data_IF_998675113299
#
_entry.id   IF_998675113299
#
_cell.length_a   1.000
_cell.length_b   1.000
_cell.length_c   1.000
_cell.angle_alpha   90.00
_cell.angle_beta   90.00
_cell.angle_gamma   90.00
#
_symmetry.space_group_name_H-M   'P 1'
#
loop_
_entity.id
_entity.type
_entity.pdbx_description
1 polymer ?
#
# COMPACT_ATOMS: atom_id res chain seq x y z
N UNK A 1 -7.49 1.36 -3.78
CA UNK A 1 -7.79 2.16 -4.00
C UNK A 1 -8.14 2.17 -5.37
N UNK A 2 -9.66 2.24 -5.69
CA UNK A 2 -10.59 1.49 -6.59
C UNK A 2 -11.75 2.80 -6.98
N UNK A 3 -11.03 4.06 -7.68
CA UNK A 3 -11.67 5.33 -7.81
C UNK A 3 -11.50 6.04 -8.93
N UNK A 4 -10.41 5.49 -9.81
CA UNK A 4 -9.86 6.45 -11.50
C UNK A 4 -11.04 6.08 -12.28
N UNK A 5 -11.27 7.11 -13.47
CA UNK A 5 -11.98 7.51 -13.71
C UNK A 5 -12.30 6.60 -15.77
N UNK A 6 -11.01 5.73 -15.51
CA UNK A 6 -10.44 4.82 -16.76
C UNK A 6 -11.19 5.72 -18.22
N UNK A 7 -10.73 7.04 -18.31
CA UNK A 7 -10.82 7.29 -19.53
C UNK A 7 -10.30 6.76 -21.00
N UNK A 8 -9.33 6.46 -20.69
CA UNK A 8 -8.23 5.56 -21.66
C UNK A 8 -8.79 4.48 -21.62
N UNK A 9 -9.59 3.49 -21.01
CA UNK A 9 -10.19 2.37 -20.97
C UNK A 9 -10.78 2.31 -21.68
N UNK A 10 -12.06 3.32 -21.67
CA UNK A 10 -13.25 3.74 -22.13
C UNK A 10 -14.55 3.20 -21.64
N UNK A 11 -14.62 2.67 -20.57
CA UNK A 11 -15.22 1.31 -20.04
C UNK A 11 -14.50 1.42 -18.45
N UNK A 12 -15.01 0.54 -17.39
CA UNK A 12 -14.71 1.03 -15.94
C UNK A 12 -13.28 -0.39 -15.90
N UNK A 13 -12.24 0.12 -16.18
CA UNK A 13 -10.70 -0.82 -16.45
C UNK A 13 -10.69 -1.51 -15.13
N UNK A 14 -11.19 -1.39 -14.07
CA UNK A 14 -11.18 -2.29 -12.56
C UNK A 14 -12.43 -3.46 -12.50
N UNK A 15 -13.28 -3.68 -13.65
CA UNK A 15 -14.12 -4.41 -14.11
C UNK A 15 -13.22 -5.22 -15.33
N UNK A 16 -12.27 -5.22 -15.80
CA UNK A 16 -11.76 -5.86 -16.90
C UNK A 16 -11.20 -7.38 -16.44
N UNK A 17 -11.73 -8.36 -17.03
CA UNK A 17 -11.24 -9.47 -16.89
C UNK A 17 -9.37 -9.84 -16.77
N UNK A 18 -8.43 -10.52 -15.36
CA UNK A 18 -7.18 -11.02 -15.83
C UNK A 18 -7.67 -11.20 -15.19
N UNK A 19 -6.58 -12.56 -15.92
CA UNK A 19 -6.68 -14.30 -15.21
C UNK A 19 -7.90 -14.60 -14.51
N UNK A 20 -9.44 -15.17 -15.08
CA UNK A 20 -9.74 -15.65 -14.20
C UNK A 20 -10.74 -14.60 -13.28
N UNK A 21 -10.56 -12.93 -12.82
CA UNK A 21 -10.75 -12.39 -12.24
C UNK A 21 -10.89 -10.73 -12.60
N UNK A 22 -11.85 -10.09 -12.04
CA UNK A 22 -11.54 -8.33 -12.42
C UNK A 22 -10.60 -8.32 -12.40
N UNK A 23 -10.01 -7.11 -12.18
CA UNK A 23 -8.69 -6.13 -11.72
C UNK A 23 -8.67 -6.26 -10.13
N UNK A 24 -10.31 -5.74 -10.12
CA UNK A 24 -10.59 -5.10 -8.40
C UNK A 24 -10.71 -6.41 -7.81
N UNK A 25 -11.24 -7.63 -8.57
CA UNK A 25 -10.97 -8.84 -7.78
C UNK A 25 -9.41 -9.83 -7.20
N UNK A 26 -8.61 -9.46 -7.90
CA UNK A 26 -7.15 -9.52 -7.91
C UNK A 26 -6.41 -8.89 -6.98
N UNK A 27 -6.87 -7.71 -6.74
CA UNK A 27 -6.32 -6.61 -5.86
C UNK A 27 -7.06 -7.07 -4.50
N UNK A 28 -8.79 -7.78 -4.24
CA UNK A 28 -8.94 -8.21 -3.31
C UNK A 28 -8.23 -9.18 -2.55
N UNK A 29 -7.91 -10.48 -3.65
CA UNK A 29 -7.55 -11.36 -3.95
C UNK A 29 -6.13 -11.45 -2.73
N UNK A 30 -5.05 -10.25 -3.34
CA UNK A 30 -3.90 -10.39 -3.08
C UNK A 30 -4.00 -9.93 -1.59
N UNK A 31 -4.85 -8.90 -1.00
CA UNK A 31 -4.86 -7.88 -0.39
C UNK A 31 -5.12 -9.28 1.46
N UNK A 32 -6.12 -10.64 0.87
CA UNK A 32 -6.15 -11.31 1.87
C UNK A 32 -4.92 -12.47 2.11
N UNK A 33 -3.46 -12.23 1.41
CA UNK A 33 -2.45 -13.35 1.62
C UNK A 33 -1.69 -12.16 2.62
N UNK A 34 -2.37 -10.83 3.63
CA UNK A 34 -1.19 -10.07 4.53
C UNK A 34 -2.91 -10.15 5.70
N UNK A 35 -2.19 -10.70 7.21
CA UNK A 35 -3.16 -10.02 8.28
C UNK A 35 -3.39 -9.33 8.32
N UNK A 36 -4.10 -8.21 7.46
CA UNK A 36 -4.46 -7.09 8.45
C UNK A 36 -5.16 -6.74 9.16
N UNK A 37 -5.16 -5.64 9.97
CA UNK A 37 -6.29 -5.62 10.98
C UNK A 37 -7.66 -5.39 10.17
N UNK A 38 -7.80 -4.06 9.01
CA UNK A 38 -8.72 -3.84 8.07
C UNK A 38 -8.24 -3.86 7.10
N UNK A 39 -9.49 -3.76 6.06
CA UNK A 39 -8.90 -3.91 4.72
C UNK A 39 -10.45 -2.76 4.29
N UNK A 40 -10.43 -1.97 3.51
CA UNK A 40 -11.32 -0.70 2.92
C UNK A 40 -11.06 -0.02 2.17
N UNK A 41 -12.03 -0.44 1.12
CA UNK A 41 -12.12 -0.33 -0.31
C UNK A 41 -12.82 1.31 -0.72
N UNK A 42 -12.34 2.02 -1.38
CA UNK A 42 -12.55 3.35 -1.69
C UNK A 42 -13.16 3.37 -3.29
N UNK A 43 -14.38 3.83 -3.56
CA UNK A 43 -15.16 3.54 -4.91
C UNK A 43 -15.76 4.68 -5.10
N UNK A 44 -16.20 4.92 -6.29
CA UNK A 44 -17.27 5.82 -6.67
C UNK A 44 -18.39 4.92 -7.83
N UNK A 45 -17.80 3.56 -8.05
CA UNK A 45 -18.39 2.08 -9.18
C UNK A 45 -19.48 1.94 -8.02
N UNK A 46 -20.93 1.70 -8.41
CA UNK A 46 -21.74 0.61 -7.62
C UNK A 46 -21.43 -0.74 -7.83
N UNK A 47 -20.54 -1.11 -8.99
CA UNK A 47 -20.47 -2.64 -9.51
C UNK A 47 -19.47 -2.82 -8.82
N UNK A 48 -18.36 -2.08 -7.97
CA UNK A 48 -17.25 -2.64 -7.23
C UNK A 48 -17.89 -2.42 -5.77
N UNK A 49 -18.90 -1.49 -5.30
CA UNK A 49 -19.68 -1.89 -4.42
C UNK A 49 -20.32 -3.36 -3.94
N UNK A 50 -20.88 -3.44 -4.78
CA UNK A 50 -21.05 -5.10 -5.02
C UNK A 50 -20.46 -6.09 -4.87
N UNK A 51 -19.12 -6.06 -5.52
CA UNK A 51 -18.17 -7.04 -5.35
C UNK A 51 -17.59 -7.24 -4.26
N UNK A 52 -17.65 -6.04 -3.46
CA UNK A 52 -17.06 -5.78 -2.09
C UNK A 52 -18.20 -6.38 -0.69
N UNK A 53 -19.58 -5.94 -1.01
CA UNK A 53 -20.64 -6.77 0.09
C UNK A 53 -20.20 -8.35 -0.61
N UNK A 54 -20.10 -8.72 -1.09
CA UNK A 54 -19.85 -10.17 -1.76
C UNK A 54 -18.41 -10.74 -1.08
N UNK A 55 -17.88 -9.65 -1.28
CA UNK A 55 -16.80 -10.46 -0.70
C UNK A 55 -16.56 -9.68 0.71
N UNK A 56 -17.45 -9.60 1.37
CA UNK A 56 -17.25 -9.18 2.94
C UNK A 56 -16.38 -7.93 2.87
N UNK A 57 -16.18 -6.85 2.30
CA UNK A 57 -14.74 -5.93 2.64
C UNK A 57 -15.83 -4.32 2.82
N UNK A 58 -15.49 -3.88 3.69
CA UNK A 58 -15.44 -2.80 4.01
C UNK A 58 -15.58 -2.13 2.66
N UNK A 59 -16.81 -0.83 2.27
CA UNK A 59 -16.62 0.10 1.43
C UNK A 59 -17.20 1.25 1.68
N UNK A 60 -16.25 2.43 1.07
CA UNK A 60 -17.12 3.43 1.08
C UNK A 60 -17.58 3.97 -0.59
N UNK A 61 -18.33 4.36 -0.57
CA UNK A 61 -18.54 5.28 -2.08
C UNK A 61 -18.85 6.65 -1.60
N UNK A 62 -18.49 7.05 -3.07
CA UNK A 62 -18.20 8.78 -2.79
C UNK A 62 -18.72 8.84 -4.18
N UNK A 63 -18.53 10.86 -4.34
CA UNK A 63 -18.83 11.39 -5.87
C UNK A 63 -17.33 12.69 -5.87
N UNK A 64 -16.89 12.05 -4.93
CA UNK A 64 -15.54 13.36 -4.65
C UNK A 64 -14.81 13.08 -5.92
N UNK A 65 -13.94 14.30 -6.76
CA UNK A 65 -13.23 14.22 -8.24
C UNK A 65 -12.03 14.37 -8.00
N UNK A 66 -11.38 14.43 -6.88
CA UNK A 66 -10.00 14.46 -6.56
C UNK A 66 -9.28 12.82 -5.57
N UNK A 67 -7.70 12.51 -6.50
CA UNK A 67 -7.60 11.93 -5.73
C UNK A 67 -7.28 11.76 -4.10
N UNK A 68 -6.79 13.40 -3.30
CA UNK A 68 -6.99 13.34 -2.13
C UNK A 68 -7.92 13.61 -1.14
N UNK A 69 -9.04 13.59 -2.24
CA UNK A 69 -10.30 13.38 -1.45
C UNK A 69 -10.56 11.79 -0.66
N UNK A 70 -10.28 10.49 -1.84
CA UNK A 70 -10.28 9.19 -1.85
C UNK A 70 -9.21 8.81 -0.76
N UNK A 71 -8.30 9.72 -0.71
CA UNK A 71 -7.24 9.45 0.73
C UNK A 71 -7.84 9.34 1.74
N UNK A 72 -8.04 10.97 1.93
CA UNK A 72 -8.58 11.06 3.11
C UNK A 72 -9.98 10.69 3.81
N UNK A 73 -10.59 10.47 2.39
CA UNK A 73 -12.08 9.48 2.65
C UNK A 73 -11.61 8.22 3.74
N UNK A 74 -11.05 7.38 3.06
CA UNK A 74 -10.02 6.26 3.55
C UNK A 74 -9.45 6.35 5.13
N UNK A 75 -8.76 7.22 5.36
CA UNK A 75 -7.73 7.37 6.10
C UNK A 75 -8.64 7.62 7.25
N UNK A 76 -9.55 8.79 7.38
CA UNK A 76 -10.73 9.23 8.37
C UNK A 76 -11.63 8.25 8.62
N UNK A 77 -11.69 7.76 7.73
CA UNK A 77 -12.77 5.89 8.42
C UNK A 77 -11.80 4.78 9.18
N UNK A 78 -10.99 4.34 8.60
CA UNK A 78 -9.45 3.65 9.26
C UNK A 78 -9.59 4.04 10.83
N UNK A 79 -8.96 5.57 10.87
CA UNK A 79 -8.92 5.79 11.96
C UNK A 79 -9.97 6.32 12.91
N UNK A 80 -10.68 6.81 12.57
CA UNK A 80 -12.17 6.58 13.61
C UNK A 80 -12.62 5.20 13.62
N UNK A 81 -12.48 3.75 13.33
CA UNK A 81 -12.37 2.70 13.64
C UNK A 81 -11.26 1.77 14.63
N UNK A 82 -10.37 2.56 14.84
CA UNK A 82 -8.96 1.54 15.38
C UNK A 82 -9.08 2.69 16.64
N UNK A 83 -9.28 3.98 16.55
CA UNK A 83 -9.28 4.62 18.54
C UNK A 83 -10.22 3.92 18.99
N UNK A 84 -10.93 2.87 18.75
CA UNK A 84 -11.46 2.47 19.70
C UNK A 84 -10.36 1.03 20.92
N UNK A 85 -9.50 1.05 20.01
CA UNK A 85 -8.45 -0.10 20.49
C UNK A 85 -7.49 0.24 20.85
N UNK A 86 -6.48 0.97 21.78
CA UNK A 86 -5.28 1.02 22.06
C UNK A 86 -4.34 0.21 21.48
N UNK A 87 -3.85 -0.73 20.74
CA UNK A 87 -3.21 -1.93 20.53
C UNK A 87 -1.85 -1.37 20.59
N UNK A 88 -0.57 -2.46 20.89
CA UNK A 88 0.64 -2.25 21.16
C UNK A 88 1.09 -2.41 20.08
N UNK A 89 0.38 -2.42 19.03
CA UNK A 89 1.28 -3.27 17.76
C UNK A 89 1.78 -1.95 16.38
N UNK A 90 2.59 -2.30 15.93
CA UNK A 90 3.16 -1.10 15.08
C UNK A 90 2.11 -0.91 13.85
N UNK A 91 1.72 0.30 13.56
CA UNK A 91 0.14 0.74 12.73
C UNK A 91 0.80 1.54 11.91
N UNK A 92 0.13 0.90 10.56
CA UNK A 92 0.62 1.55 9.48
C UNK A 92 -0.99 1.52 8.60
N UNK A 93 -0.75 2.19 7.50
CA UNK A 93 -1.99 2.19 6.27
C UNK A 93 -1.36 1.84 5.14
N UNK A 94 -1.38 0.87 4.52
CA UNK A 94 -1.30 0.09 3.45
C UNK A 94 -1.69 0.88 2.03
N UNK A 95 -1.00 1.58 1.22
CA UNK A 95 -2.34 1.83 0.11
C UNK A 95 -2.14 1.12 -0.94
N UNK A 96 -2.73 0.00 -1.29
CA UNK A 96 -3.04 -1.02 -2.42
C UNK A 96 -3.29 -0.70 -3.70
N UNK A 97 -2.93 -0.21 -4.72
CA UNK A 97 -3.85 -0.68 -6.23
C UNK A 97 -4.27 -1.25 -6.37
N UNK A 98 -5.75 -1.02 -7.28
CA UNK A 98 -6.32 -2.21 -8.09
C UNK A 98 -6.06 -2.23 -8.95
N UNK A 99 -5.07 -1.43 -9.79
CA UNK A 99 -5.09 -1.99 -11.17
C UNK A 99 -3.30 -2.13 -11.44
N UNK A 100 -2.61 -2.96 -10.97
CA UNK A 100 -1.67 -3.59 -10.69
C UNK A 100 -1.68 -5.26 -10.46
N UNK A 101 -2.26 -5.89 -11.25
CA UNK A 101 -2.67 -6.64 -10.75
C UNK A 101 -1.53 -8.00 -10.86
N UNK A 102 -0.40 -7.63 -11.32
CA UNK A 102 0.95 -8.65 -11.01
C UNK A 102 1.75 -8.53 -9.57
N UNK A 103 1.44 -7.47 -8.97
CA UNK A 103 1.81 -7.82 -7.71
C UNK A 103 1.60 -9.36 -7.12
N UNK A 104 2.55 -9.88 -6.70
CA UNK A 104 2.89 -10.81 -5.67
C UNK A 104 2.80 -11.13 -4.01
N UNK A 105 2.40 -11.99 -4.19
CA UNK A 105 1.87 -12.16 -2.58
C UNK A 105 3.34 -12.07 -1.53
N UNK A 106 4.63 -12.61 -2.27
CA UNK A 106 5.53 -12.48 -1.26
C UNK A 106 6.09 -10.70 -1.43
N UNK A 107 5.91 -10.01 -2.65
CA UNK A 107 6.25 -8.61 -2.38
C UNK A 107 5.74 -7.76 -1.02
N UNK A 108 4.71 -8.72 -1.48
CA UNK A 108 3.51 -7.62 -0.99
C UNK A 108 3.67 -7.73 1.09
N UNK A 109 4.06 -9.09 1.28
CA UNK A 109 4.31 -9.63 2.75
C UNK A 109 5.53 -9.29 2.48
N UNK A 110 7.03 -9.26 2.05
CA UNK A 110 8.03 -8.66 2.42
C UNK A 110 7.96 -6.97 2.87
N UNK A 111 7.10 -6.27 2.12
CA UNK A 111 6.66 -4.74 2.51
C UNK A 111 6.28 -4.83 3.05
N UNK A 112 5.68 -5.56 4.07
CA UNK A 112 4.53 -5.91 5.37
C UNK A 112 5.49 -6.03 6.15
N UNK A 113 6.43 -7.14 6.68
CA UNK A 113 7.58 -7.71 7.04
C UNK A 113 8.33 -6.80 7.32
N UNK A 114 9.49 -5.83 6.71
CA UNK A 114 10.16 -4.99 6.79
C UNK A 114 9.34 -3.20 7.04
N UNK A 115 7.84 -3.01 6.99
CA UNK A 115 7.36 -2.07 7.65
C UNK A 115 7.50 -2.10 8.99
N UNK A 116 7.01 -3.18 9.48
CA UNK A 116 6.94 -3.85 10.70
C UNK A 116 8.29 -3.62 11.51
N UNK A 117 10.04 -3.98 10.88
CA UNK A 117 10.71 -4.30 11.31
C UNK A 117 11.17 -2.92 11.54
N UNK A 118 11.17 -1.75 10.56
CA UNK A 118 11.63 0.06 10.72
C UNK A 118 10.85 0.30 11.86
N UNK A 119 9.56 -0.04 12.31
CA UNK A 119 8.34 0.84 12.69
C UNK A 119 8.31 0.27 14.02
N UNK A 120 8.38 -0.54 13.99
CA UNK A 120 8.27 -1.13 15.81
C UNK A 120 9.34 -1.00 16.59
N UNK A 121 8.75 -0.66 18.16
CA UNK A 121 9.28 -0.43 18.93
C UNK A 121 10.19 -1.52 19.94
N UNK A 122 9.73 -2.47 19.50
CA UNK A 122 9.72 -3.84 20.13
C UNK A 122 11.77 -3.84 19.81
N UNK A 123 12.02 -3.81 17.96
CA UNK A 123 13.33 -4.36 18.35
C UNK A 123 14.56 -3.00 18.46
N UNK A 124 14.19 -1.84 19.03
CA UNK A 124 14.80 -1.00 19.44
C UNK A 124 15.35 -1.38 21.13
N UNK A 125 14.16 -2.04 21.68
CA UNK A 125 15.18 -2.35 23.08
C UNK A 125 16.01 -3.33 23.02
N UNK A 126 16.02 -4.02 22.23
CA UNK A 126 16.82 -5.11 22.45
C UNK A 126 18.39 -4.78 21.67
N UNK A 127 18.94 -3.89 21.30
CA UNK A 127 20.26 -3.54 21.13
C UNK A 127 20.69 -2.69 22.29
N UNK A 128 20.55 -2.31 23.64
CA UNK A 128 21.02 -2.42 24.73
C UNK A 128 21.95 -3.20 25.39
N UNK A 129 21.69 -4.73 25.01
CA UNK A 129 22.53 -5.57 25.49
C UNK A 129 24.29 -5.22 25.80
N UNK A 130 24.75 -4.24 26.42
CA UNK A 130 25.76 -4.04 26.93
C UNK A 130 26.30 -4.90 27.16
N UNK A 131 27.20 -5.90 26.59
CA UNK A 131 28.14 -7.07 27.50
C UNK A 131 28.84 -7.48 25.99
N UNK A 132 30.20 -7.38 26.15
CA UNK A 132 31.33 -8.03 25.97
C UNK A 132 31.84 -8.20 24.76
N UNK A 133 32.93 -7.52 23.88
CA UNK A 133 33.61 -8.94 23.23
C UNK A 133 33.77 -8.92 21.70
N UNK A 134 34.54 -7.75 20.92
CA UNK A 134 35.68 -8.54 19.66
C UNK A 134 35.00 -8.65 18.33
N UNK A 135 34.82 -7.98 17.60
CA UNK A 135 35.35 -8.31 16.48
C UNK A 135 34.45 -9.17 15.14
N UNK A 136 32.97 -8.10 14.71
CA UNK A 136 32.14 -8.13 13.61
C UNK A 136 32.32 -6.99 13.02
N UNK A 137 32.62 -6.07 12.12
CA UNK A 137 32.49 -4.82 11.97
C UNK A 137 31.65 -4.94 10.57
N UNK A 138 30.20 -5.87 10.50
CA UNK A 138 29.32 -5.47 9.35
C UNK A 138 27.95 -4.80 9.58
N UNK A 139 27.58 -4.22 10.54
CA UNK A 139 26.66 -3.39 11.06
C UNK A 139 26.88 -2.00 11.96
N UNK A 140 27.52 -0.91 11.20
CA UNK A 140 27.45 0.49 11.72
C UNK A 140 26.53 0.93 12.30
N UNK A 141 25.76 0.40 13.35
CA UNK A 141 25.00 0.91 14.57
C UNK A 141 25.41 2.14 14.89
N UNK A 142 24.97 3.31 13.51
CA UNK A 142 24.44 4.42 13.50
C UNK A 142 22.35 4.99 13.56
N UNK A 143 21.64 5.63 14.52
CA UNK A 143 20.81 5.61 14.35
C UNK A 143 19.80 4.74 14.36
N UNK A 144 19.15 3.49 15.09
CA UNK A 144 18.12 3.13 15.40
C UNK A 144 16.67 3.26 15.61
N UNK A 145 16.78 5.04 15.55
CA UNK A 145 15.69 5.43 16.15
C UNK A 145 15.21 6.54 15.29
N UNK A 146 14.32 5.77 14.53
CA UNK A 146 13.83 6.04 13.32
C UNK A 146 12.13 5.24 13.13
N UNK A 147 11.53 5.08 14.10
CA UNK A 147 10.22 4.59 13.62
C UNK A 147 9.12 5.34 13.17
N UNK A 148 9.29 5.61 11.75
CA UNK A 148 8.65 6.77 11.21
C UNK A 148 9.22 6.65 9.45
N UNK A 149 9.36 5.10 9.22
CA UNK A 149 9.67 4.87 7.67
C UNK A 149 8.56 4.27 6.86
N UNK A 150 8.39 5.23 5.57
CA UNK A 150 7.80 4.57 4.60
C UNK A 150 8.30 3.44 3.97
N UNK A 151 7.83 2.64 3.97
CA UNK A 151 7.92 1.36 2.76
C UNK A 151 6.97 1.83 1.44
N UNK A 152 8.11 1.37 0.36
CA UNK A 152 7.22 1.33 -0.99
C UNK A 152 7.98 0.20 -1.54
N UNK A 153 6.87 0.02 -2.37
CA UNK A 153 7.35 -1.77 -3.58
C UNK A 153 8.31 -0.76 -4.76
N UNK A 154 9.17 -1.40 -4.91
CA UNK A 154 10.47 -0.92 -6.04
C UNK A 154 11.09 -1.72 -6.77
N UNK A 155 11.04 -1.71 -7.66
CA UNK A 155 12.14 -2.60 -8.74
C UNK A 155 13.53 -1.36 -9.63
N UNK A 156 14.43 -2.06 -8.94
CA UNK A 156 15.72 -1.43 -8.97
C UNK A 156 15.61 -0.17 -8.29
N UNK A 157 16.02 1.35 -8.57
CA UNK A 157 15.45 3.02 -8.19
C UNK A 157 14.06 3.01 -8.36
N UNK A 158 13.56 1.96 -9.64
CA UNK A 158 12.25 2.59 -9.50
C UNK A 158 11.01 2.53 -8.81
N UNK A 159 10.51 3.87 -7.32
CA UNK A 159 9.65 3.22 -6.53
C UNK A 159 8.52 3.42 -7.41
N UNK A 160 7.52 2.28 -7.05
CA UNK A 160 6.11 2.00 -7.01
C UNK A 160 4.98 2.49 -6.36
N UNK A 161 4.18 1.82 -6.07
CA UNK A 161 3.17 1.23 -5.31
C UNK A 161 3.16 -0.08 -4.95
N UNK A 162 2.18 -1.09 -4.26
CA UNK A 162 2.22 -0.65 -2.95
C UNK A 162 3.06 0.60 -1.63
N UNK A 163 2.81 0.70 -1.08
CA UNK A 163 3.35 1.60 -0.15
C UNK A 163 2.21 1.73 0.92
N UNK A 164 3.29 1.73 1.97
CA UNK A 164 2.89 2.00 3.75
C UNK A 164 3.19 3.10 4.64
N UNK A 165 2.31 3.88 5.09
CA UNK A 165 2.82 4.79 5.60
C UNK A 165 2.70 4.77 7.03
N UNK A 166 3.52 5.02 8.26
CA UNK A 166 3.53 4.65 9.51
C UNK A 166 2.58 6.14 10.41
N UNK A 167 2.11 5.52 11.28
CA UNK A 167 1.33 6.92 11.55
C UNK A 167 1.24 8.09 12.43
N UNK A 168 2.80 8.80 11.92
CA UNK A 168 3.54 9.72 11.89
C UNK A 168 2.63 10.75 10.95
N UNK A 169 2.65 9.80 9.67
CA UNK A 169 2.44 10.93 8.01
C UNK A 169 0.16 10.95 8.22
N UNK A 170 -0.12 10.38 9.10
CA UNK A 170 -1.70 10.22 8.70
C UNK A 170 -2.44 11.83 8.67
N UNK A 171 -1.90 12.55 9.86
CA UNK A 171 -1.90 14.31 9.24
C UNK A 171 -1.71 14.64 7.77
N UNK A 172 -0.68 14.18 7.68
CA UNK A 172 0.00 14.88 5.92
C UNK A 172 -1.21 14.74 4.86
N UNK A 173 -1.18 12.70 5.18
CA UNK A 173 -2.28 12.13 4.21
C UNK A 173 -3.56 12.87 4.50
N UNK A 174 -4.12 13.12 5.47
CA UNK A 174 -5.36 13.90 5.66
C UNK A 174 -5.63 15.39 5.03
N UNK A 175 -4.11 16.48 4.85
CA UNK A 175 -4.33 17.30 4.79
C UNK A 175 -3.60 17.58 3.36
N UNK A 176 -3.11 16.41 2.05
CA UNK A 176 -2.70 16.50 0.84
C UNK A 176 -3.47 17.65 0.02
N UNK A 177 -2.25 18.11 -0.61
CA UNK A 177 -3.14 19.08 -2.09
C UNK A 177 -3.94 18.47 -2.85
N UNK A 178 -4.88 19.17 -3.60
CA UNK A 178 -5.87 18.61 -4.42
C UNK A 178 -5.05 18.11 -5.52
N UNK A 179 -5.98 16.79 -6.02
CA UNK A 179 -5.38 16.13 -6.78
C UNK A 179 -4.19 14.92 -6.77
N UNK A 180 -3.26 15.48 -5.53
CA UNK A 180 -1.91 14.56 -4.73
C UNK A 180 -2.26 13.42 -4.28
N UNK A 181 -1.35 12.28 -3.87
CA UNK A 181 -1.87 11.00 -3.50
C UNK A 181 -1.04 10.81 -2.19
N UNK A 182 -0.63 9.95 -1.83
CA UNK A 182 0.29 9.41 -0.79
C UNK A 182 1.64 9.64 -1.41
N UNK A 183 1.88 9.41 -2.83
CA UNK A 183 3.57 9.81 -3.26
C UNK A 183 4.14 10.94 -3.62
N UNK A 184 3.12 11.82 -2.60
CA UNK A 184 3.75 12.84 -2.57
C UNK A 184 4.48 13.57 -1.17
N UNK A 185 4.04 12.73 -0.42
CA UNK A 185 4.30 12.72 0.99
C UNK A 185 6.13 12.10 0.88
N UNK A 186 6.03 10.75 0.07
CA UNK A 186 7.25 9.89 -0.03
C UNK A 186 7.88 10.66 -0.58
N UNK A 187 7.87 11.54 -2.03
CA UNK A 187 8.49 13.08 -2.11
C UNK A 187 9.34 13.81 -1.51
N UNK A 188 8.14 13.98 -0.19
CA UNK A 188 8.80 15.49 0.30
C UNK A 188 9.63 14.46 1.77
N UNK A 189 9.30 13.41 1.85
CA UNK A 189 10.19 12.59 3.01
C UNK A 189 11.56 11.61 2.47
N UNK A 190 12.01 11.80 1.27
CA UNK A 190 12.88 11.01 0.45
C UNK A 190 13.77 10.20 1.91
N UNK A 191 14.24 10.20 2.87
CA UNK A 191 15.31 10.42 3.87
C UNK A 191 14.58 9.16 4.42
N UNK A 192 13.22 9.52 4.87
CA UNK A 192 12.50 8.37 5.49
C UNK A 192 11.74 7.08 4.40
N UNK A 193 12.09 7.28 2.99
CA UNK A 193 11.39 5.87 2.43
C UNK A 193 12.43 5.12 2.21
N UNK A 194 12.19 4.01 2.63
CA UNK A 194 12.60 2.62 2.16
C UNK A 194 12.30 1.62 0.94
N UNK A 195 12.70 1.57 -0.01
CA UNK A 195 12.97 0.85 -1.02
C UNK A 195 12.47 -0.67 -0.53
N UNK A 196 11.77 -1.12 -1.20
CA UNK A 196 11.25 -2.42 -0.68
C UNK A 196 11.09 -3.34 -2.04
N UNK A 197 12.33 -4.11 -2.20
CA UNK A 197 12.38 -4.74 -3.74
C UNK A 197 11.08 -5.38 -3.91
N UNK A 198 10.53 -5.49 -5.19
CA UNK A 198 9.49 -6.05 -6.40
C UNK A 198 10.35 -7.76 -7.13
N UNK A 199 9.67 -8.55 -7.11
CA UNK A 199 10.39 -10.44 -7.47
C UNK A 199 10.55 -9.56 -8.74
N UNK A 200 9.75 -8.72 -9.98
CA UNK A 200 9.52 -8.54 -11.27
C UNK A 200 9.45 -6.89 -11.65
N UNK A 201 9.82 -6.27 -12.03
CA UNK A 201 9.42 -4.93 -12.62
C UNK A 201 7.63 -4.69 -13.10
N UNK A 202 7.32 -5.72 -13.54
CA UNK A 202 6.23 -5.80 -14.10
C UNK A 202 4.95 -5.73 -13.24
N UNK A 203 5.09 -5.75 -12.01
CA UNK A 203 4.62 -5.93 -10.47
C UNK A 203 4.43 -4.22 -10.12
N UNK A 204 5.18 -3.02 -11.04
CA UNK A 204 4.30 -2.11 -10.77
C UNK A 204 3.80 -1.30 -11.82
N UNK A 205 3.23 -2.24 -13.19
CA UNK A 205 3.07 -1.52 -14.23
C UNK A 205 1.49 -1.55 -14.05
N UNK A 206 1.05 -0.49 -13.75
CA UNK A 206 -0.48 0.20 -13.87
C UNK A 206 -1.00 -0.60 -15.17
N UNK A 207 -2.07 -1.06 -15.56
CA UNK A 207 -3.28 -1.35 -16.72
C UNK A 207 -3.77 0.38 -17.03
N UNK A 208 -3.92 0.46 -17.83
CA UNK A 208 -4.38 2.19 -18.31
C UNK A 208 -5.35 2.14 -19.23
N UNK A 209 -4.82 0.86 -20.48
CA UNK A 209 -5.24 0.76 -21.48
C UNK A 209 -5.42 -0.75 -21.79
N UNK A 210 -6.17 -0.81 -22.82
CA UNK A 210 -7.12 -2.81 -23.05
C UNK A 210 -5.35 -2.85 -23.54
N UNK A 211 -4.52 -2.82 -24.17
CA UNK A 211 -3.71 -2.83 -24.83
C UNK A 211 -2.18 -3.62 -23.51
N UNK A 212 -2.30 -2.45 -22.32
CA UNK A 212 -1.72 -2.74 -20.99
C UNK A 212 -1.94 -4.27 -20.72
N UNK A 213 -3.50 -4.33 -20.68
CA UNK A 213 -4.22 -5.83 -20.14
C UNK A 213 -3.52 -6.69 -21.18
N UNK A 214 -3.64 -6.62 -22.26
CA UNK A 214 -3.01 -7.96 -23.39
C UNK A 214 -1.66 -8.31 -23.24
N UNK A 215 -1.17 -7.15 -22.97
CA UNK A 215 0.66 -7.20 -22.66
C UNK A 215 0.58 -7.69 -21.63
N UNK A 216 -0.09 -7.47 -20.91
CA UNK A 216 0.68 -7.80 -19.26
C UNK A 216 -0.32 -9.41 -18.86
N UNK A 217 -0.95 -9.93 -19.41
CA UNK A 217 -1.43 -10.95 -19.06
C UNK A 217 -0.51 -12.28 -19.95
N UNK A 218 0.55 -11.68 -20.64
CA UNK A 218 1.61 -12.76 -21.08
C UNK A 218 2.22 -12.91 -19.81
N UNK A 219 2.02 -12.04 -18.80
CA UNK A 219 3.12 -12.40 -17.20
C UNK A 219 2.20 -13.30 -16.28
N UNK A 220 1.43 -13.49 -16.59
CA UNK A 220 0.74 -14.58 -15.84
C UNK A 220 1.56 -15.89 -15.27
N UNK A 221 1.71 -16.25 -14.07
CA UNK A 221 2.54 -17.34 -13.79
C UNK A 221 1.65 -17.93 -13.61
#
# INVERSE_FOLDING_TARGET
>A
MASGMSKRFGTNKLLASFNNNTLFENAINISHFVSFGKTLAVTRHDELVQICEREHIHCIKHNMPYRNDMVRLGVSRILKETNRHKSCCTQGILFLPSDQPLITKTSLQLLCLLFIYYNSSYFACNSTDKSSNANNNYFNNNNINNNNKICRLAFNENAGAPVIFPECYYNELLTLPQGKGGGFIAKKHPAQVVLVPAQDEYELYDIDTPDDLIRLSRYLR
#
